data_IF_579630360814
#
_entry.id   IF_579630360814
#
_cell.length_a   1.000
_cell.length_b   1.000
_cell.length_c   1.000
_cell.angle_alpha   90.00
_cell.angle_beta   90.00
_cell.angle_gamma   90.00
#
_symmetry.space_group_name_H-M   'P 1'
#
loop_
_entity.id
_entity.type
_entity.pdbx_description
1 polymer ?
#
# COMPACT_ATOMS: atom_id res chain seq x y z
N UNK A 1 5.07 -16.18 17.42
CA UNK A 1 4.89 -14.78 17.47
C UNK A 1 2.95 -14.60 17.21
N UNK A 2 1.77 -14.17 17.85
CA UNK A 2 0.81 -14.64 17.78
C UNK A 2 0.33 -13.55 16.82
N UNK A 3 -0.69 -14.28 15.82
CA UNK A 3 -1.21 -13.12 14.66
C UNK A 3 -2.75 -12.04 15.47
N UNK A 4 -2.64 -12.28 16.81
CA UNK A 4 -3.41 -11.27 17.86
C UNK A 4 -2.87 -10.17 18.26
N UNK A 5 -0.88 -10.24 18.58
CA UNK A 5 -0.35 -9.51 18.53
C UNK A 5 -0.40 -8.39 17.30
N UNK A 6 0.17 -8.88 16.14
CA UNK A 6 0.10 -8.55 14.76
C UNK A 6 -1.43 -7.52 14.59
N UNK A 7 -2.22 -8.29 14.83
CA UNK A 7 -3.39 -7.63 14.74
C UNK A 7 -3.64 -6.63 15.62
N UNK A 8 -3.58 -6.77 16.80
CA UNK A 8 -3.52 -5.31 17.45
C UNK A 8 -2.78 -4.09 17.18
N UNK A 9 -1.37 -4.82 17.09
CA UNK A 9 -0.50 -3.55 16.49
C UNK A 9 -1.23 -3.13 14.72
N UNK A 10 -1.42 -3.78 14.02
CA UNK A 10 -2.61 -3.27 12.81
C UNK A 10 -3.25 -1.92 13.58
N UNK A 11 -4.29 -2.26 14.39
CA UNK A 11 -5.56 -1.25 14.75
C UNK A 11 -4.58 -0.67 15.41
N UNK A 12 -3.69 -0.64 16.50
CA UNK A 12 -3.00 0.97 17.16
C UNK A 12 -2.58 1.79 15.46
N UNK A 13 -1.69 1.32 14.72
CA UNK A 13 -1.53 1.68 13.30
C UNK A 13 -2.65 2.64 12.60
N UNK A 14 -3.67 1.70 12.20
CA UNK A 14 -4.72 1.87 11.26
C UNK A 14 -6.11 2.00 11.54
N UNK A 15 -6.55 2.22 13.01
CA UNK A 15 -7.44 1.93 13.42
C UNK A 15 -8.90 0.93 13.40
N UNK A 16 -9.22 1.04 14.12
CA UNK A 16 -10.69 -0.03 13.94
C UNK A 16 -11.54 0.49 13.24
N UNK A 17 -11.97 -0.83 11.79
CA UNK A 17 -12.60 -0.16 10.93
C UNK A 17 -13.78 -1.41 10.74
N UNK A 18 -14.75 -1.26 10.37
CA UNK A 18 -15.45 -2.36 10.00
C UNK A 18 -15.53 -2.87 8.67
N UNK A 19 -14.94 -4.06 8.43
CA UNK A 19 -15.16 -4.54 7.21
C UNK A 19 -16.27 -5.23 6.43
N UNK A 20 -17.16 -4.67 5.47
CA UNK A 20 -18.15 -5.20 4.67
C UNK A 20 -18.20 -6.48 3.84
N UNK A 21 -18.78 -6.83 3.75
CA UNK A 21 -18.90 -8.07 2.63
C UNK A 21 -18.23 -7.70 1.47
N UNK A 22 -18.07 -6.67 1.00
CA UNK A 22 -17.41 -5.81 -0.56
C UNK A 22 -15.97 -5.80 -0.64
N UNK A 23 -15.69 -5.50 0.95
CA UNK A 23 -14.31 -4.92 1.56
C UNK A 23 -13.40 -6.54 1.06
N UNK A 24 -14.26 -7.50 2.14
CA UNK A 24 -13.54 -8.99 2.28
C UNK A 24 -13.32 -9.56 0.93
N UNK A 25 -14.37 -9.59 -0.51
CA UNK A 25 -14.12 -9.89 -1.41
C UNK A 25 -13.36 -9.22 -2.18
N UNK A 26 -13.01 -7.46 -1.82
CA UNK A 26 -12.01 -7.04 -2.63
C UNK A 26 -10.72 -7.77 -2.29
N UNK A 27 -10.07 -7.87 -1.10
CA UNK A 27 -9.01 -7.59 -0.23
C UNK A 27 -8.62 -9.46 -0.67
N UNK A 28 -9.13 -10.06 -0.52
CA UNK A 28 -9.33 -11.57 -0.81
C UNK A 28 -9.09 -11.50 -2.41
N UNK A 29 -8.74 -10.90 -3.47
CA UNK A 29 -9.03 -10.45 -4.74
C UNK A 29 -7.64 -10.25 -5.34
N UNK A 30 -7.75 -9.18 -4.41
CA UNK A 30 -6.42 -8.31 -4.54
C UNK A 30 -4.69 -8.47 -3.90
N UNK A 31 -5.16 -9.59 -2.48
CA UNK A 31 -3.88 -9.92 -1.70
C UNK A 31 -3.95 -11.21 -1.06
N UNK A 32 -3.10 -11.05 -0.82
CA UNK A 32 -3.10 -12.74 -0.47
C UNK A 32 -3.07 -12.89 0.78
N UNK A 33 -3.15 -14.10 1.88
CA UNK A 33 -3.05 -14.32 3.29
C UNK A 33 -2.01 -14.52 3.62
N UNK A 34 -1.28 -14.30 4.34
CA UNK A 34 0.17 -14.21 4.91
C UNK A 34 0.37 -15.33 5.26
N UNK A 35 -0.17 -16.68 6.22
CA UNK A 35 0.28 -18.02 6.10
C UNK A 35 0.20 -18.70 5.15
N UNK A 36 -1.09 -18.36 3.21
CA UNK A 36 -0.58 -19.68 2.34
C UNK A 36 0.29 -18.75 1.62
N UNK A 37 0.89 -17.28 1.90
CA UNK A 37 1.90 -16.83 1.07
C UNK A 37 3.29 -17.18 1.59
N UNK A 38 3.45 -17.11 2.93
CA UNK A 38 4.62 -18.23 3.39
C UNK A 38 4.12 -19.24 3.39
N UNK A 39 3.95 -20.22 3.44
CA UNK A 39 3.91 -21.72 3.12
C UNK A 39 3.98 -21.87 1.09
N UNK A 40 3.46 -21.07 0.45
CA UNK A 40 4.04 -21.29 -1.04
C UNK A 40 5.63 -20.04 -0.92
N UNK A 41 6.41 -19.76 -0.15
CA UNK A 41 7.53 -19.68 -0.40
C UNK A 41 8.48 -19.87 0.51
N UNK A 42 7.92 -20.97 1.35
CA UNK A 42 8.84 -21.67 2.69
C UNK A 42 9.62 -21.48 3.47
N UNK A 43 8.38 -20.29 4.03
CA UNK A 43 8.60 -19.26 4.68
C UNK A 43 8.30 -19.36 6.70
N UNK A 44 8.54 -19.40 7.66
CA UNK A 44 7.94 -19.76 8.68
C UNK A 44 6.90 -18.05 9.00
N UNK A 45 5.65 -18.49 9.21
CA UNK A 45 5.01 -17.38 9.41
C UNK A 45 5.24 -16.84 10.81
N UNK A 46 5.59 -16.99 12.02
CA UNK A 46 5.72 -16.78 13.26
C UNK A 46 7.25 -15.80 13.12
N UNK A 47 7.81 -16.03 12.24
CA UNK A 47 9.38 -15.36 11.69
C UNK A 47 8.69 -14.13 11.27
N UNK A 48 8.01 -14.64 10.22
CA UNK A 48 7.49 -13.22 9.21
C UNK A 48 6.65 -12.10 10.20
N UNK A 49 5.82 -12.68 10.99
CA UNK A 49 5.42 -11.92 12.41
C UNK A 49 5.95 -11.26 12.92
N UNK A 50 7.22 -11.49 13.53
CA UNK A 50 8.16 -11.08 14.20
C UNK A 50 8.93 -9.78 13.54
N UNK A 51 9.15 -10.29 11.68
CA UNK A 51 9.61 -9.14 11.61
C UNK A 51 8.61 -7.88 11.53
N UNK A 52 7.62 -8.23 10.85
CA UNK A 52 6.59 -6.86 10.78
C UNK A 52 6.77 -6.30 12.09
N UNK A 53 6.43 -7.29 13.31
CA UNK A 53 6.18 -6.00 14.73
C UNK A 53 7.75 -5.68 15.08
N UNK A 54 8.71 -5.63 14.24
CA UNK A 54 10.33 -5.13 14.48
C UNK A 54 10.16 -4.23 13.45
N UNK A 55 9.34 -3.68 13.09
CA UNK A 55 9.66 -2.63 11.92
C UNK A 55 10.68 -3.04 10.81
N UNK A 56 10.62 -4.56 10.19
CA UNK A 56 11.61 -4.94 9.44
C UNK A 56 10.85 -5.41 8.18
N UNK A 57 9.33 -5.79 7.96
CA UNK A 57 8.65 -6.04 7.22
C UNK A 57 7.83 -5.22 7.07
N UNK A 58 6.56 -4.94 6.05
CA UNK A 58 5.64 -3.92 6.22
C UNK A 58 4.21 -4.50 6.89
N UNK A 59 3.60 -3.56 7.69
CA UNK A 59 2.20 -4.06 8.60
C UNK A 59 1.47 -4.92 7.05
N UNK A 60 0.72 -5.98 7.64
CA UNK A 60 -0.19 -6.26 6.48
C UNK A 60 -1.44 -5.20 5.99
N UNK A 61 -1.90 -4.60 4.81
CA UNK A 61 -2.41 -3.94 4.38
C UNK A 61 -3.94 -3.60 5.21
N UNK A 62 -4.79 -4.94 5.39
CA UNK A 62 -5.75 -5.26 5.61
C UNK A 62 -5.96 -6.26 6.74
N UNK A 63 -6.51 -6.05 7.64
CA UNK A 63 -7.31 -7.40 7.83
C UNK A 63 -8.65 -8.06 7.98
N UNK A 64 -8.90 -8.93 7.22
CA UNK A 64 -10.00 -9.60 6.77
C UNK A 64 -11.25 -9.96 8.00
N UNK A 65 -12.21 -10.12 7.52
CA UNK A 65 -13.52 -9.87 8.76
C UNK A 65 -13.06 -11.18 9.50
N UNK A 66 -12.64 -12.91 9.45
CA UNK A 66 -11.84 -13.84 9.77
C UNK A 66 -10.39 -13.47 10.81
N UNK A 67 -10.12 -12.19 10.65
CA UNK A 67 -8.71 -12.00 11.15
C UNK A 67 -7.31 -11.98 10.36
N UNK A 68 -8.07 -13.02 9.14
CA UNK A 68 -6.69 -13.19 7.89
C UNK A 68 -5.89 -11.85 7.81
N UNK A 69 -4.90 -12.28 7.88
CA UNK A 69 -3.15 -10.89 7.64
C UNK A 69 -3.01 -11.10 5.99
N UNK A 70 -4.06 -10.01 5.50
CA UNK A 70 -4.24 -9.65 4.16
C UNK A 70 -2.33 -8.80 3.63
N UNK A 71 -2.17 -9.13 2.60
CA UNK A 71 -0.75 -9.28 2.40
C UNK A 71 -0.69 -8.61 1.10
N UNK A 72 0.26 -7.49 0.23
CA UNK A 72 0.35 -7.58 -0.64
C UNK A 72 1.77 -9.17 -1.33
N UNK A 73 1.49 -9.69 -2.33
CA UNK A 73 1.62 -10.69 -3.45
C UNK A 73 3.72 -10.74 -3.32
N UNK A 74 3.83 -9.40 -3.40
CA UNK A 74 4.98 -9.17 -2.98
C UNK A 74 5.88 -8.49 -1.76
N UNK A 75 5.39 -9.28 -1.18
CA UNK A 75 5.66 -8.51 0.11
C UNK A 75 7.51 -8.91 0.36
N UNK A 76 7.69 -10.09 -0.38
CA UNK A 76 8.94 -10.30 0.55
C UNK A 76 9.93 -9.87 -0.89
N UNK A 77 9.43 -9.21 -2.04
CA UNK A 77 10.44 -8.75 -3.26
C UNK A 77 12.03 -7.61 -3.01
N UNK A 78 11.52 -6.58 -2.39
CA UNK A 78 12.17 -6.05 -1.74
C UNK A 78 13.18 -6.03 -1.06
N UNK A 79 13.08 -7.22 0.05
CA UNK A 79 14.13 -7.65 1.16
C UNK A 79 14.38 -8.72 0.45
N UNK A 80 13.68 -9.23 -0.74
CA UNK A 80 14.87 -10.66 -1.20
C UNK A 80 16.49 -9.78 -2.30
N UNK A 81 15.85 -8.85 -2.93
CA UNK A 81 16.31 -8.02 -3.48
C UNK A 81 17.78 -8.05 -2.84
N UNK A 82 17.50 -7.02 -1.68
CA UNK A 82 18.03 -6.03 -1.09
C UNK A 82 19.13 -6.49 -0.05
N UNK A 83 18.14 -7.56 0.59
CA UNK A 83 18.60 -8.08 1.82
C UNK A 83 18.00 -7.59 2.96
N UNK A 84 17.46 -7.80 4.18
CA UNK A 84 16.44 -7.51 4.96
C UNK A 84 17.43 -6.62 6.17
N UNK A 85 19.08 -6.72 5.96
CA UNK A 85 19.78 -5.92 7.01
C UNK A 85 20.12 -4.38 6.11
N UNK A 86 19.98 -4.56 4.96
CA UNK A 86 20.19 -3.40 4.28
C UNK A 86 18.89 -2.69 3.86
N UNK A 87 17.68 -3.10 3.60
CA UNK A 87 16.41 -2.80 3.02
C UNK A 87 16.38 -1.45 3.50
N UNK A 88 16.44 -0.86 4.77
CA UNK A 88 16.03 0.45 5.48
C UNK A 88 16.61 1.68 4.65
N UNK A 89 18.32 1.11 4.44
CA UNK A 89 19.32 1.85 4.32
C UNK A 89 18.65 2.39 2.80
N UNK A 90 18.86 1.18 1.94
CA UNK A 90 18.81 1.12 0.69
C UNK A 90 17.21 1.83 0.15
N UNK A 91 16.50 1.69 1.10
CA UNK A 91 14.61 2.25 0.56
C UNK A 91 15.04 3.66 1.18
N UNK A 92 15.51 4.03 2.16
CA UNK A 92 15.92 5.35 2.77
C UNK A 92 16.61 6.52 1.53
N UNK A 93 17.80 5.43 0.89
CA UNK A 93 18.53 6.70 -0.20
C UNK A 93 18.17 6.62 -0.87
N UNK A 94 16.54 5.96 -1.87
CA UNK A 94 16.11 6.55 -3.10
C UNK A 94 15.77 7.91 -2.67
N UNK A 95 15.68 8.78 -1.59
CA UNK A 95 15.40 10.21 -1.57
C UNK A 95 16.21 10.95 -1.75
N UNK A 96 15.91 12.44 -1.88
CA UNK A 96 17.08 13.45 -2.01
C UNK A 96 17.35 13.74 -0.37
N UNK A 97 16.09 14.28 0.10
CA UNK A 97 16.26 14.62 1.73
C UNK A 97 16.16 13.20 2.56
N UNK A 98 16.59 13.10 3.98
CA UNK A 98 16.76 11.93 4.46
C UNK A 98 15.78 12.19 5.54
N UNK A 99 15.28 13.10 5.72
CA UNK A 99 14.14 13.12 6.47
C UNK A 99 12.28 12.53 6.14
N UNK A 100 12.66 12.85 4.53
CA UNK A 100 11.04 12.26 3.64
C UNK A 100 11.26 10.86 3.49
N UNK A 101 12.86 10.28 3.52
CA UNK A 101 12.98 9.16 3.27
C UNK A 101 12.48 8.73 4.43
N UNK A 102 13.07 8.71 5.77
CA UNK A 102 12.51 8.09 6.83
C UNK A 102 10.93 8.29 7.02
N UNK A 103 10.39 9.44 6.68
CA UNK A 103 8.87 9.37 6.69
C UNK A 103 8.43 8.09 5.92
N UNK A 104 8.71 8.23 4.73
CA UNK A 104 8.33 7.33 3.89
C UNK A 104 8.95 5.84 4.27
N UNK A 105 9.54 5.88 4.38
CA UNK A 105 9.81 4.20 5.43
C UNK A 105 9.13 4.13 6.28
N UNK A 106 8.52 4.77 7.57
CA UNK A 106 7.69 4.51 8.37
C UNK A 106 6.07 3.89 7.38
N UNK A 107 5.96 5.08 6.64
CA UNK A 107 4.67 4.77 5.85
C UNK A 107 4.69 3.79 4.92
N UNK A 108 5.63 3.03 4.43
CA UNK A 108 5.88 1.84 3.85
C UNK A 108 5.53 0.55 4.99
N UNK A 109 6.49 0.65 6.29
CA UNK A 109 5.56 -0.26 7.08
C UNK A 109 4.68 -0.58 7.95
N UNK A 110 3.90 0.76 7.91
CA UNK A 110 2.69 1.11 8.39
C UNK A 110 1.59 0.26 7.76
N UNK A 111 1.48 -0.37 6.58
CA UNK A 111 0.52 -0.84 5.76
C UNK A 111 0.12 -0.22 5.03
N UNK A 112 -0.03 1.34 5.10
CA UNK A 112 -0.90 2.47 4.58
C UNK A 112 -0.83 2.38 2.93
N UNK A 113 0.17 1.84 2.28
CA UNK A 113 0.17 1.85 0.84
C UNK A 113 -0.63 0.68 0.09
N UNK A 114 -1.69 1.08 0.72
CA UNK A 114 -2.66 -0.05 -0.11
C UNK A 114 -3.27 0.70 -1.62
N UNK A 115 -2.67 1.53 -1.92
CA UNK A 115 -2.88 2.52 -3.19
C UNK A 115 -2.00 2.66 -4.15
N UNK A 116 -1.28 1.34 -4.81
CA UNK A 116 -0.37 1.25 -4.90
C UNK A 116 -0.45 -0.67 -5.49
N UNK A 117 -0.40 -0.73 -6.60
CA UNK A 117 -0.15 -2.22 -7.01
C UNK A 117 1.31 -3.20 -6.55
N UNK A 118 2.25 -2.45 -6.26
CA UNK A 118 3.41 -2.44 -6.10
C UNK A 118 4.53 -1.36 -4.93
N UNK A 119 4.43 -1.43 -3.70
CA UNK A 119 5.11 -0.68 -3.52
C UNK A 119 6.09 -0.56 -3.23
N UNK A 120 7.13 0.32 -4.27
CA UNK A 120 8.76 0.61 -3.76
C UNK A 120 8.81 1.62 -4.38
N UNK A 121 10.04 2.38 -4.06
CA UNK A 121 10.36 3.43 -3.93
C UNK A 121 9.83 4.34 -5.50
N UNK A 122 10.50 3.80 -6.45
CA UNK A 122 10.26 4.04 -7.66
C UNK A 122 8.55 4.50 -8.09
N UNK A 123 7.86 3.48 -7.36
CA UNK A 123 6.21 3.54 -7.73
C UNK A 123 5.70 4.82 -6.75
N UNK A 124 6.43 4.83 -5.94
CA UNK A 124 6.08 5.83 -4.67
C UNK A 124 6.07 7.57 -5.62
N UNK A 125 7.22 7.36 -5.99
CA UNK A 125 8.26 8.84 -6.70
C UNK A 125 6.93 8.92 -7.61
N UNK A 126 6.59 7.95 -8.36
CA UNK A 126 5.85 8.10 -9.91
C UNK A 126 4.60 8.38 -9.92
N UNK A 127 4.51 8.22 -8.38
CA UNK A 127 2.47 8.21 -8.57
C UNK A 127 2.80 10.09 -7.64
N UNK A 128 3.30 10.51 -7.20
CA UNK A 128 3.42 11.50 -6.48
C UNK A 128 3.68 12.77 -7.43
N UNK A 129 4.75 12.43 -8.44
CA UNK A 129 4.90 13.10 -9.94
C UNK A 129 3.80 13.27 -10.89
N UNK A 130 3.09 12.38 -10.42
CA UNK A 130 1.78 11.87 -11.54
C UNK A 130 0.40 12.61 -11.14
N UNK A 131 0.79 12.95 -9.92
CA UNK A 131 -0.49 13.60 -8.75
C UNK A 131 -0.64 15.12 -9.32
N UNK A 132 0.92 15.70 -8.68
CA UNK A 132 1.84 17.10 -9.12
C UNK A 132 1.40 17.48 -10.54
N UNK A 133 1.40 16.54 -11.48
CA UNK A 133 1.31 17.39 -12.69
C UNK A 133 -0.15 17.10 -13.49
N UNK A 134 -1.25 15.96 -12.66
CA UNK A 134 -2.45 16.37 -12.79
C UNK A 134 -3.04 17.68 -12.57
N UNK A 135 -2.83 18.14 -11.34
CA UNK A 135 -2.83 19.36 -10.33
C UNK A 135 -2.99 20.95 -11.38
N UNK A 136 -1.76 20.72 -12.33
CA UNK A 136 -1.25 22.03 -12.87
C UNK A 136 -1.67 21.97 -14.70
N UNK A 137 -2.21 20.53 -14.73
CA UNK A 137 -2.43 20.55 -16.12
C UNK A 137 -3.27 21.17 -16.67
N UNK A 138 -3.26 21.89 -17.94
CA UNK A 138 -4.73 22.28 -18.43
C UNK A 138 -4.72 21.75 -19.91
N UNK A 139 -3.38 21.69 -20.76
CA UNK A 139 -4.40 20.57 -21.72
C UNK A 139 -4.65 18.94 -21.74
N UNK A 140 -6.11 19.22 -22.39
CA UNK A 140 -6.93 17.97 -22.12
C UNK A 140 -6.01 16.70 -22.66
N UNK A 141 -5.91 16.24 -23.64
CA UNK A 141 -4.66 15.63 -24.36
C UNK A 141 -3.55 15.03 -23.35
N UNK A 142 -3.09 15.62 -22.56
CA UNK A 142 -2.41 15.31 -21.84
C UNK A 142 -2.46 15.09 -20.59
N UNK A 143 -3.46 15.48 -20.01
CA UNK A 143 -4.35 15.30 -18.62
C UNK A 143 -4.62 13.69 -18.80
N UNK A 144 -5.19 14.21 -19.96
CA UNK A 144 -5.81 12.12 -19.99
C UNK A 144 -4.95 11.28 -20.16
N UNK A 145 -3.45 11.44 -20.64
CA UNK A 145 -2.22 10.37 -20.57
C UNK A 145 -1.56 10.29 -18.59
N UNK A 146 -1.47 11.56 -18.39
CA UNK A 146 -1.07 11.39 -17.16
C UNK A 146 -2.39 10.77 -16.00
N UNK A 147 -3.39 10.80 -16.55
CA UNK A 147 -4.80 10.07 -15.24
C UNK A 147 -4.62 8.70 -16.06
N UNK A 148 -4.49 8.56 -17.56
CA UNK A 148 -4.64 6.40 -17.44
C UNK A 148 -3.07 6.32 -16.78
N UNK A 149 -2.07 6.77 -17.08
CA UNK A 149 -0.90 6.30 -16.41
C UNK A 149 -1.12 6.11 -14.73
N UNK A 150 -1.38 7.14 -13.76
CA UNK A 150 -2.58 6.63 -12.51
C UNK A 150 -2.82 5.81 -12.50
N UNK A 151 -4.27 5.82 -13.14
CA UNK A 151 -4.93 4.40 -13.51
C UNK A 151 -4.17 3.23 -13.46
N UNK A 152 -2.62 3.41 -13.94
CA UNK A 152 -2.13 1.99 -14.51
C UNK A 152 -1.29 1.59 -12.94
N UNK A 153 -1.03 2.71 -12.31
CA UNK A 153 -0.56 2.39 -10.85
C UNK A 153 -1.13 1.80 -9.40
N UNK A 154 -2.09 3.12 -9.35
CA UNK A 154 -3.75 2.49 -8.38
C UNK A 154 -4.37 1.08 -8.70
N UNK A 155 -4.58 0.59 -7.78
CA UNK A 155 -5.82 -0.56 -7.34
C UNK A 155 -7.07 0.49 -7.18
N UNK A 156 -8.12 -0.30 -7.37
CA UNK A 156 -9.11 0.29 -6.76
C UNK A 156 -9.13 0.35 -5.39
N UNK A 157 -10.20 1.19 -4.77
CA UNK A 157 -10.20 1.45 -3.11
C UNK A 157 -11.83 1.28 -3.36
N UNK A 158 -11.60 0.28 -1.85
CA UNK A 158 -13.29 0.20 -0.87
C UNK A 158 -13.59 1.26 -0.14
N UNK A 159 -14.79 0.93 0.28
CA UNK A 159 -15.74 1.70 1.04
C UNK A 159 -14.70 1.99 2.87
N UNK A 160 -13.84 0.78 3.08
CA UNK A 160 -12.91 0.70 4.23
C UNK A 160 -11.94 1.37 3.93
N UNK A 161 -11.61 2.19 3.13
CA UNK A 161 -10.22 2.89 2.76
C UNK A 161 -10.60 4.19 2.81
N UNK A 162 -11.82 4.65 2.57
CA UNK A 162 -12.26 5.87 2.79
C UNK A 162 -12.64 6.55 4.09
N UNK A 163 -13.12 5.26 5.01
CA UNK A 163 -13.16 4.88 6.33
C UNK A 163 -11.79 5.46 7.14
N UNK A 164 -10.57 4.26 6.75
CA UNK A 164 -9.70 4.27 7.46
C UNK A 164 -8.64 6.11 6.64
N UNK A 165 -9.19 6.44 5.72
CA UNK A 165 -7.92 7.53 5.75
C UNK A 165 -9.22 8.95 5.86
N UNK A 166 -10.17 8.65 6.42
CA UNK A 166 -11.35 9.89 7.01
C UNK A 166 -11.10 10.57 5.37
N UNK A 167 -11.40 10.25 4.58
CA UNK A 167 -11.63 11.11 3.42
C UNK A 167 -11.88 10.33 2.14
N UNK A 168 -11.77 11.04 0.63
CA UNK A 168 -11.43 10.64 -0.58
C UNK A 168 -10.14 10.15 -0.84
N UNK A 169 -9.44 8.87 -1.66
CA UNK A 169 -8.74 8.63 -1.88
C UNK A 169 -8.70 9.33 -3.18
N UNK A 170 -6.76 9.10 -3.17
CA UNK A 170 -6.40 9.65 -4.26
C UNK A 170 -7.37 9.21 -5.58
N UNK A 171 -7.37 7.79 -6.37
CA UNK A 171 -8.28 7.35 -6.98
C UNK A 171 -9.47 8.45 -7.40
N UNK A 172 -10.11 9.12 -6.44
CA UNK A 172 -11.64 9.38 -6.45
C UNK A 172 -10.95 11.12 -6.70
N UNK A 173 -10.02 11.80 -6.71
CA UNK A 173 -9.68 13.12 -6.78
C UNK A 173 -8.94 13.38 -7.83
N UNK A 174 -7.65 11.89 -8.28
CA UNK A 174 -7.22 12.97 -9.61
C UNK A 174 -7.45 11.76 -10.94
N UNK A 175 -7.98 10.55 -10.13
CA UNK A 175 -8.18 9.51 -11.68
C UNK A 175 -10.29 9.83 -11.96
N UNK A 176 -11.08 9.42 -10.88
CA UNK A 176 -12.42 9.31 -11.34
C UNK A 176 -12.72 10.50 -11.41
N UNK A 177 -12.81 11.98 -10.76
CA UNK A 177 -13.32 13.12 -10.93
C UNK A 177 -12.54 13.78 -12.19
N UNK A 178 -11.19 13.84 -12.61
CA UNK A 178 -10.96 14.29 -13.62
C UNK A 178 -11.36 13.13 -14.50
N UNK A 179 -11.42 12.17 -14.75
CA UNK A 179 -12.11 11.40 -15.85
C UNK A 179 -13.70 11.85 -16.49
N UNK A 180 -14.42 12.31 -15.13
CA UNK A 180 -15.41 12.94 -15.44
C UNK A 180 -15.47 14.12 -16.14
N UNK A 181 -14.96 15.08 -15.68
CA UNK A 181 -14.42 16.49 -16.14
C UNK A 181 -14.03 16.34 -17.50
N UNK A 182 -13.12 15.24 -17.97
CA UNK A 182 -12.62 15.11 -19.53
C UNK A 182 -13.74 14.34 -20.01
N UNK A 183 -14.92 13.70 -20.05
CA UNK A 183 -16.43 13.01 -20.61
C UNK A 183 -17.15 14.25 -20.80
N UNK A 184 -17.30 15.34 -19.66
CA UNK A 184 -18.13 16.61 -19.80
C UNK A 184 -17.88 17.33 -20.70
#
# INVERSE_FOLDING_TARGET
MTQEALAARFCEINGEHPMSAEDDAYVTRQYRVLTELCAEQDRDVDDVRRLMLAGQLPMPGYLRSDGAEMVPADLFALADQVGLSDLRGWFVAQWKDLADGNEEWDAYLSGQYVCLHSVTPATIHRKSELMKAIDVTTDRAQLKLLVDELDELEPEFTAYDRLRFDGPVSRDTHITAIRHRLAS
#
